data_IF_560877871255
#
_entry.id   IF_560877871255
#
_cell.length_a   1.000
_cell.length_b   1.000
_cell.length_c   1.000
_cell.angle_alpha   90.00
_cell.angle_beta   90.00
_cell.angle_gamma   90.00
#
_symmetry.space_group_name_H-M   'P 1'
#
loop_
_entity.id
_entity.type
_entity.pdbx_description
1 polymer ?
#
# COMPACT_ATOMS: atom_id res chain seq x y z
N UNK A 1 19.13 9.48 7.33
CA UNK A 1 20.23 9.25 5.90
C UNK A 1 19.92 8.46 5.42
N UNK A 2 18.91 7.84 4.18
CA UNK A 2 18.70 7.04 3.63
C UNK A 2 18.54 7.23 1.96
N UNK A 3 19.76 6.93 1.71
CA UNK A 3 19.95 7.36 0.37
C UNK A 3 20.05 6.26 -0.41
N UNK A 4 18.94 5.85 -1.46
CA UNK A 4 18.89 4.96 -3.41
C UNK A 4 19.33 3.74 -2.49
N UNK A 5 18.42 3.20 -2.94
CA UNK A 5 18.34 1.07 -3.33
C UNK A 5 17.08 1.20 -4.53
N UNK A 6 17.08 1.35 -5.53
CA UNK A 6 16.70 0.89 -6.62
C UNK A 6 17.03 1.31 -7.99
N UNK A 7 18.15 0.13 -8.63
CA UNK A 7 18.21 -0.22 -10.14
C UNK A 7 18.02 -1.53 -10.40
N UNK A 8 16.85 -1.55 -11.61
CA UNK A 8 16.42 -2.61 -12.00
C UNK A 8 16.85 -3.16 -13.56
N UNK A 9 17.33 -3.95 -13.86
CA UNK A 9 17.63 -4.09 -15.32
C UNK A 9 19.13 -4.10 -16.17
N UNK A 10 20.06 -3.89 -15.04
CA UNK A 10 21.38 -3.97 -15.81
C UNK A 10 21.96 -4.02 -14.40
N UNK A 11 22.89 -5.14 -14.74
CA UNK A 11 24.54 -5.88 -14.32
C UNK A 11 24.96 -5.79 -13.08
N UNK A 12 23.85 -5.32 -11.83
CA UNK A 12 24.24 -4.80 -10.42
C UNK A 12 24.10 -6.22 -9.74
N UNK A 13 24.66 -6.88 -8.99
CA UNK A 13 24.75 -7.72 -7.92
C UNK A 13 24.39 -6.77 -6.57
N UNK A 14 23.07 -7.00 -6.49
CA UNK A 14 22.85 -6.39 -5.30
C UNK A 14 22.62 -7.69 -4.13
N UNK A 15 23.09 -7.90 -3.06
CA UNK A 15 23.04 -8.53 -1.29
C UNK A 15 21.28 -8.68 -1.89
N UNK A 16 21.00 -9.98 -0.97
CA UNK A 16 19.76 -10.34 -1.46
C UNK A 16 19.57 -9.52 0.22
N UNK A 17 18.31 -8.42 0.08
CA UNK A 17 18.16 -8.12 1.28
C UNK A 17 16.32 -8.99 0.91
N UNK A 18 15.73 -9.45 1.88
CA UNK A 18 14.05 -9.97 2.01
C UNK A 18 13.29 -9.09 1.45
N UNK A 19 13.58 -7.87 1.71
CA UNK A 19 12.28 -6.74 1.20
C UNK A 19 11.68 -6.75 -0.31
N UNK A 20 10.74 -7.04 -0.86
CA UNK A 20 10.03 -7.20 -2.17
C UNK A 20 9.60 -5.63 -2.59
N UNK A 21 9.67 -5.03 -3.83
CA UNK A 21 9.02 -3.69 -4.71
C UNK A 21 7.63 -3.71 -3.51
N UNK A 22 6.93 -4.37 -3.03
CA UNK A 22 5.76 -4.46 -2.17
C UNK A 22 5.59 -3.14 -1.09
N UNK A 23 6.87 -3.94 -0.70
CA UNK A 23 7.23 -3.48 0.88
C UNK A 23 8.04 -1.78 1.09
N UNK A 24 8.14 -1.24 -0.14
CA UNK A 24 8.59 0.24 -0.10
C UNK A 24 7.25 1.04 0.40
N UNK A 25 7.57 1.96 1.44
CA UNK A 25 6.38 2.23 2.06
C UNK A 25 6.14 3.75 1.27
N UNK A 26 5.86 3.69 0.11
CA UNK A 26 5.31 4.67 -0.95
C UNK A 26 3.40 4.46 -0.59
N UNK A 27 2.94 6.01 -0.74
CA UNK A 27 1.75 6.79 -0.59
C UNK A 27 0.96 5.76 -1.35
N UNK A 28 1.58 4.97 -2.49
CA UNK A 28 0.41 4.39 -3.35
C UNK A 28 0.81 2.99 -3.76
N UNK A 29 0.11 2.17 -4.28
CA UNK A 29 0.10 0.71 -4.75
C UNK A 29 0.22 0.32 -6.12
N UNK A 30 0.85 -0.56 -6.66
CA UNK A 30 0.89 -0.49 -7.83
C UNK A 30 1.01 -2.38 -8.20
N UNK A 31 0.45 -2.98 -9.07
CA UNK A 31 0.75 -3.75 -9.52
C UNK A 31 0.73 -3.90 -10.66
N UNK A 32 2.00 -4.76 -11.96
CA UNK A 32 1.92 -4.86 -12.91
C UNK A 32 1.89 -6.58 -12.69
N UNK A 33 1.03 -7.18 -13.72
CA UNK A 33 0.90 -8.92 -13.61
C UNK A 33 0.57 -9.27 -14.66
N UNK A 34 1.02 -10.60 -15.00
CA UNK A 34 0.86 -11.30 -16.64
C UNK A 34 -0.10 -12.50 -16.44
N UNK A 35 -0.88 -12.59 -15.59
CA UNK A 35 -1.44 -13.56 -14.65
C UNK A 35 -2.78 -12.86 -14.70
N UNK A 36 -3.95 -13.79 -15.26
CA UNK A 36 -5.34 -13.31 -15.15
C UNK A 36 -6.07 -12.86 -13.97
N UNK A 37 -5.41 -14.00 -12.81
CA UNK A 37 -5.96 -13.99 -11.64
C UNK A 37 -4.70 -13.75 -10.78
N UNK A 38 -4.89 -12.69 -9.96
CA UNK A 38 -3.65 -11.59 -8.79
C UNK A 38 -3.92 -11.80 -7.38
N UNK A 39 -2.97 -11.86 -6.53
CA UNK A 39 -3.30 -11.56 -5.14
C UNK A 39 -2.00 -11.05 -4.64
N UNK A 40 -2.02 -10.02 -4.05
CA UNK A 40 -0.70 -8.97 -4.07
C UNK A 40 -1.00 -8.19 -2.63
N UNK A 41 0.18 -8.57 -1.53
CA UNK A 41 0.35 -8.19 -0.57
C UNK A 41 1.12 -7.11 -0.52
N UNK A 42 0.62 -5.82 0.39
CA UNK A 42 1.78 -4.58 0.75
C UNK A 42 1.58 -4.32 2.16
N UNK A 43 2.98 -4.07 2.68
CA UNK A 43 3.35 -3.98 3.95
C UNK A 43 3.38 -2.59 4.11
N UNK A 44 2.88 -1.43 4.90
CA UNK A 44 3.24 -0.38 5.03
C UNK A 44 3.37 0.31 6.72
N UNK A 45 4.28 1.26 6.68
CA UNK A 45 4.24 1.84 8.29
C UNK A 45 3.79 2.96 8.02
N UNK A 46 3.09 3.91 8.92
CA UNK A 46 2.24 5.29 8.67
C UNK A 46 2.65 5.62 9.73
N UNK A 47 3.62 6.75 10.14
CA UNK A 47 3.93 8.11 10.77
C UNK A 47 2.98 9.16 11.55
N UNK A 48 2.12 9.00 12.21
CA UNK A 48 1.72 10.57 12.64
C UNK A 48 2.32 11.28 12.89
N UNK A 49 2.10 12.68 11.64
CA UNK A 49 2.35 13.74 11.61
C UNK A 49 1.74 15.05 12.86
N UNK A 50 0.47 14.52 12.96
CA UNK A 50 -0.30 15.59 13.62
C UNK A 50 -0.80 15.38 15.02
N UNK A 51 -1.97 15.38 15.77
CA UNK A 51 -2.45 15.62 16.73
C UNK A 51 -1.70 13.70 17.55
N UNK A 52 -1.29 13.98 19.11
CA UNK A 52 -0.91 13.08 19.59
C UNK A 52 -1.80 11.68 19.46
N UNK A 53 -2.57 12.29 19.81
CA UNK A 53 -3.91 11.06 19.96
C UNK A 53 -4.99 11.43 18.77
N UNK A 54 -4.88 10.20 18.37
CA UNK A 54 -5.84 10.15 16.95
C UNK A 54 -6.35 8.79 16.81
N UNK A 55 -7.41 8.70 15.89
CA UNK A 55 -7.74 7.11 15.71
C UNK A 55 -8.28 7.17 14.50
N UNK A 56 -7.78 6.54 13.47
CA UNK A 56 -8.02 6.44 11.55
C UNK A 56 -8.88 5.07 11.75
N UNK A 57 -9.77 5.67 10.87
CA UNK A 57 -10.14 3.80 10.21
C UNK A 57 -9.76 3.97 8.69
N UNK A 58 -9.62 2.40 8.59
CA UNK A 58 -9.67 2.69 6.77
C UNK A 58 -10.83 2.34 5.99
N UNK A 59 -10.66 2.46 4.57
CA UNK A 59 -11.74 2.30 4.11
C UNK A 59 -11.36 1.94 2.46
N UNK A 60 -11.73 1.16 1.84
CA UNK A 60 -11.59 0.98 0.69
C UNK A 60 -12.50 0.77 -0.63
N UNK A 61 -12.15 1.85 -1.98
CA UNK A 61 -13.21 2.19 -2.99
C UNK A 61 -12.53 0.98 -4.30
N UNK A 62 -12.88 0.49 -5.21
CA UNK A 62 -12.33 0.10 -6.33
C UNK A 62 -13.64 0.11 -7.66
N UNK A 63 -12.73 -0.13 -8.78
CA UNK A 63 -13.40 -1.26 -10.15
C UNK A 63 -14.21 -2.26 -9.64
N UNK A 64 -14.83 -2.87 -9.49
CA UNK A 64 -15.71 -4.30 -10.09
C UNK A 64 -14.51 -5.01 -9.87
N UNK A 65 -14.20 -6.28 -9.13
CA UNK A 65 -13.91 -7.02 -9.65
C UNK A 65 -12.59 -6.96 -8.63
N UNK A 66 -12.15 -5.96 -7.87
CA UNK A 66 -11.51 -6.12 -7.08
C UNK A 66 -11.51 -5.75 -5.71
N UNK A 67 -11.19 -6.62 -4.97
CA UNK A 67 -11.08 -7.34 -3.36
C UNK A 67 -10.00 -6.74 -2.66
N UNK A 68 -9.96 -5.86 -1.84
CA UNK A 68 -9.38 -5.40 -0.74
C UNK A 68 -9.18 -5.41 0.66
N UNK A 69 -8.93 -6.09 1.26
CA UNK A 69 -8.84 -6.45 2.34
C UNK A 69 -7.24 -5.14 3.22
N UNK A 70 -8.26 -4.72 4.37
CA UNK A 70 -6.90 -3.97 5.43
C UNK A 70 -6.64 -4.67 6.47
N UNK A 71 -5.44 -4.84 7.37
CA UNK A 71 -5.57 -5.78 8.41
C UNK A 71 -3.83 -4.66 9.11
N UNK A 72 -4.15 -4.27 10.56
CA UNK A 72 -5.40 -3.72 10.91
C UNK A 72 -6.25 -2.79 10.28
N UNK A 73 -7.66 -2.85 10.26
CA UNK A 73 -8.48 -2.32 9.55
C UNK A 73 -8.35 -0.34 10.77
N UNK A 74 -8.27 -0.65 11.69
CA UNK A 74 -7.90 0.65 12.51
C UNK A 74 -6.74 0.74 13.19
N UNK A 75 -6.22 2.03 12.94
CA UNK A 75 -4.97 2.38 13.31
C UNK A 75 -5.15 3.79 14.87
N UNK A 76 -4.67 2.89 15.93
CA UNK A 76 -4.55 4.29 16.61
C UNK A 76 -3.00 4.54 17.44
N UNK A 77 -2.88 5.81 17.63
CA UNK A 77 -2.00 6.59 17.58
C UNK A 77 -2.11 7.13 19.31
N UNK A 78 -1.34 7.08 20.26
CA UNK A 78 -1.12 7.37 21.22
C UNK A 78 -0.01 8.46 21.45
N UNK A 79 0.85 8.71 21.01
CA UNK A 79 2.15 9.64 20.80
C UNK A 79 1.99 10.44 19.22
N UNK A 80 2.83 11.51 18.91
CA UNK A 80 3.51 11.67 17.53
C UNK A 80 4.22 10.86 17.48
N UNK A 81 4.94 10.90 16.00
CA UNK A 81 6.19 9.73 15.94
C UNK A 81 5.50 8.33 15.64
N UNK A 82 4.51 8.02 16.62
CA UNK A 82 4.69 6.37 16.41
C UNK A 82 3.72 5.98 14.84
N UNK A 83 4.56 4.76 14.89
CA UNK A 83 4.96 4.22 13.41
C UNK A 83 4.42 2.86 13.43
N UNK A 84 2.92 2.69 13.39
CA UNK A 84 2.10 1.63 13.40
C UNK A 84 2.02 0.94 11.33
N UNK A 85 1.97 -0.31 11.73
CA UNK A 85 2.11 -1.08 10.65
C UNK A 85 0.88 -1.68 10.00
N UNK A 86 0.59 -1.49 8.68
CA UNK A 86 -0.83 -2.14 8.03
C UNK A 86 -0.03 -2.75 7.42
N UNK A 87 -1.49 -4.10 6.60
CA UNK A 87 -1.13 -5.01 5.56
C UNK A 87 -2.74 -4.74 4.51
N UNK A 88 -1.93 -4.25 3.36
CA UNK A 88 -3.36 -4.31 2.20
C UNK A 88 -2.87 -5.69 1.36
N UNK A 89 -3.88 -6.28 1.14
CA UNK A 89 -4.77 -7.57 0.66
C UNK A 89 -5.12 -6.89 -0.57
N UNK A 90 -4.25 -7.10 -2.04
CA UNK A 90 -5.79 -6.81 -3.37
C UNK A 90 -5.80 -8.14 -4.06
N UNK A 91 -6.53 -8.83 -4.15
CA UNK A 91 -6.88 -9.57 -5.01
C UNK A 91 -8.31 -9.17 -6.10
N UNK A 92 -8.26 -9.84 -7.51
CA UNK A 92 -9.14 -9.82 -8.35
C UNK A 92 -8.96 -10.57 -9.92
N UNK A 93 -9.20 -10.14 -10.24
CA UNK A 93 -8.92 -10.66 -12.32
C UNK A 93 -8.46 -9.51 -12.72
N UNK A 94 -7.64 -9.28 -13.53
CA UNK A 94 -6.81 -8.19 -14.32
C UNK A 94 -8.34 -8.54 -15.13
N UNK A 95 -7.58 -6.81 -15.65
CA UNK A 95 -8.86 -6.50 -17.07
C UNK A 95 -8.12 -6.18 -18.40
N UNK A 96 -8.71 -6.37 -19.29
CA UNK A 96 -7.63 -5.48 -20.67
C UNK A 96 -7.81 -3.65 -20.58
N UNK A 97 -7.56 -3.40 -19.15
CA UNK A 97 -6.81 -1.94 -18.90
C UNK A 97 -6.69 -1.91 -17.62
N UNK A 98 -6.45 -0.79 -17.28
CA UNK A 98 -6.26 -0.63 -15.77
C UNK A 98 -7.37 -0.54 -14.16
N UNK A 99 -7.19 -1.39 -13.38
CA UNK A 99 -8.11 -1.20 -13.04
C UNK A 99 -7.73 -0.53 -11.24
N UNK A 100 -8.28 0.18 -11.18
CA UNK A 100 -8.31 1.48 -10.39
C UNK A 100 -9.22 1.54 -8.71
N UNK A 101 -8.17 2.08 -7.58
CA UNK A 101 -8.88 2.17 -6.17
C UNK A 101 -8.01 2.92 -5.64
N UNK A 102 -8.97 3.16 -4.37
CA UNK A 102 -7.96 3.25 -3.18
C UNK A 102 -8.03 2.91 -1.71
N UNK A 103 -7.26 2.81 -1.09
CA UNK A 103 -7.05 3.27 0.17
C UNK A 103 -7.55 4.60 1.26
N UNK A 104 -8.42 4.67 1.70
CA UNK A 104 -8.58 5.80 2.67
C UNK A 104 -8.48 5.74 4.05
N UNK A 105 -7.48 6.47 4.72
CA UNK A 105 -7.58 6.65 5.98
C UNK A 105 -8.83 7.80 6.72
N UNK A 106 -9.48 7.53 7.64
CA UNK A 106 -10.02 8.77 8.29
C UNK A 106 -10.06 9.00 9.51
N UNK A 107 -9.92 10.25 10.25
CA UNK A 107 -10.17 10.18 11.53
C UNK A 107 -11.60 11.25 11.64
N UNK A 108 -12.19 11.57 10.90
CA UNK A 108 -13.65 12.17 10.36
C UNK A 108 -13.54 12.99 9.51
N UNK A 109 -11.86 14.18 10.59
CA UNK A 109 -11.30 15.21 10.26
C UNK A 109 -10.30 15.48 9.39
N UNK A 110 -9.50 14.85 9.27
CA UNK A 110 -8.74 14.03 8.18
C UNK A 110 -8.64 13.50 7.25
N UNK A 111 -8.25 13.24 6.14
CA UNK A 111 -8.33 11.66 5.19
C UNK A 111 -7.48 11.77 4.06
N UNK A 112 -6.37 10.60 4.38
CA UNK A 112 -5.38 9.94 3.93
C UNK A 112 -5.34 9.09 3.00
N UNK A 113 -5.70 9.08 1.33
CA UNK A 113 -5.90 8.59 0.90
C UNK A 113 -4.45 8.20 -0.52
N UNK A 114 -4.46 6.88 -0.14
CA UNK A 114 -3.52 6.23 -1.29
C UNK A 114 -4.28 5.46 -2.50
N UNK A 115 -3.75 5.66 -3.43
CA UNK A 115 -4.06 5.35 -4.70
C UNK A 115 -3.44 3.77 -4.96
N UNK A 116 -4.39 3.69 -5.67
CA UNK A 116 -4.29 1.17 -6.07
C UNK A 116 -4.40 1.18 -7.71
N UNK A 117 -3.45 1.04 -7.99
CA UNK A 117 -3.40 0.74 -9.69
C UNK A 117 -2.83 -0.72 -10.06
N UNK A 118 -3.52 -1.58 -11.08
CA UNK A 118 -3.45 -3.00 -11.34
C UNK A 118 -3.46 -3.14 -12.79
N UNK A 119 -2.70 -3.04 -12.99
CA UNK A 119 -2.99 -3.38 -14.65
C UNK A 119 -1.80 -5.21 -15.29
N UNK A 120 -2.72 -5.40 -16.55
CA UNK A 120 -1.78 -6.35 -17.48
C UNK A 120 -0.44 -5.79 -18.35
N UNK A 121 0.45 -6.68 -17.78
CA UNK A 121 1.54 -6.18 -18.16
C UNK A 121 1.96 -7.04 -19.86
#
# INVERSE_FOLDING_TARGET
>A
MDKVKMLCGEGYKTEATNGTVFDLNYPSFALSTVEKHFSATYRRNVTNVGDAVSTYKASVSGAPGLRMTVEPDVLTFGAQGEQPAFVLKVEGEAADGTLSGALTWSDEKHKVRSPIAIYLA
#
